data_IF_431180423717
#
_entry.id   IF_431180423717
#
_cell.length_a   1.000
_cell.length_b   1.000
_cell.length_c   1.000
_cell.angle_alpha   90.00
_cell.angle_beta   90.00
_cell.angle_gamma   90.00
#
_symmetry.space_group_name_H-M   'P 1'
#
loop_
_entity.id
_entity.type
_entity.pdbx_description
1 polymer ?
#
# COMPACT_ATOMS: atom_id res chain seq x y z
N UNK A 1 -1.11 3.49 -10.26
CA UNK A 1 -0.08 3.36 -11.12
C UNK A 1 -0.64 2.70 -12.13
N UNK A 2 -1.19 1.55 -12.04
CA UNK A 2 -1.66 0.37 -12.99
C UNK A 2 -2.68 1.42 -13.71
N UNK A 3 -4.01 1.49 -13.01
CA UNK A 3 -4.94 2.17 -12.87
C UNK A 3 -5.15 2.94 -14.23
N UNK A 4 -4.20 3.97 -13.81
CA UNK A 4 -3.85 4.90 -14.82
C UNK A 4 -3.10 4.62 -16.13
N UNK A 5 -2.56 3.75 -16.18
CA UNK A 5 -1.64 2.87 -17.44
C UNK A 5 -3.09 2.13 -18.35
N UNK A 6 -3.37 1.78 -17.75
CA UNK A 6 -4.68 0.55 -18.15
C UNK A 6 -6.03 1.53 -18.48
N UNK A 7 -6.22 2.57 -18.48
CA UNK A 7 -7.00 3.65 -18.83
C UNK A 7 -6.73 3.92 -20.32
N UNK A 8 -6.14 4.00 -21.05
CA UNK A 8 -5.39 3.75 -22.06
C UNK A 8 -5.12 2.58 -23.20
N UNK A 9 -5.25 2.95 -24.11
CA UNK A 9 -5.04 2.05 -25.56
C UNK A 9 -3.43 1.39 -25.65
N UNK A 10 -3.26 0.32 -25.43
CA UNK A 10 -2.19 -0.15 -25.67
C UNK A 10 -0.99 -0.28 -26.34
N UNK A 11 -1.10 0.64 -27.27
CA UNK A 11 -0.12 0.95 -28.03
C UNK A 11 0.38 2.27 -27.49
N UNK A 12 -0.48 2.77 -26.22
CA UNK A 12 -0.02 4.40 -25.60
C UNK A 12 0.95 3.79 -24.22
N UNK A 13 0.46 2.30 -23.84
CA UNK A 13 0.92 2.51 -22.20
C UNK A 13 2.58 2.40 -22.11
N UNK A 14 3.13 2.59 -23.15
CA UNK A 14 4.45 2.24 -22.50
C UNK A 14 4.71 3.79 -22.57
N UNK A 15 4.37 4.89 -23.35
CA UNK A 15 4.77 6.13 -23.11
C UNK A 15 3.93 6.58 -22.08
N UNK A 16 3.17 6.33 -21.73
CA UNK A 16 2.47 6.71 -20.61
C UNK A 16 3.21 6.53 -19.17
N UNK A 17 3.76 5.01 -19.18
CA UNK A 17 4.72 4.71 -18.32
C UNK A 17 5.54 5.55 -17.92
N UNK A 18 6.27 5.95 -19.24
CA UNK A 18 7.63 6.45 -19.17
C UNK A 18 6.82 8.39 -18.52
N UNK A 19 6.08 8.87 -19.22
CA UNK A 19 5.87 9.83 -18.60
C UNK A 19 5.71 10.11 -17.07
N UNK A 20 4.99 9.42 -16.27
CA UNK A 20 4.91 8.75 -14.76
C UNK A 20 5.72 8.80 -14.23
N UNK A 21 6.62 7.75 -15.01
CA UNK A 21 7.83 7.83 -14.40
C UNK A 21 8.83 9.22 -14.11
N UNK A 22 8.70 10.18 -15.15
CA UNK A 22 9.44 11.14 -15.06
C UNK A 22 8.78 12.44 -14.16
N UNK A 23 7.59 12.27 -13.95
CA UNK A 23 6.55 13.52 -13.50
C UNK A 23 5.78 13.38 -12.40
N UNK A 24 5.89 11.88 -12.09
CA UNK A 24 5.41 11.52 -10.43
C UNK A 24 6.52 12.12 -9.25
N UNK A 25 5.88 12.66 -8.52
CA UNK A 25 6.46 13.22 -7.39
C UNK A 25 6.04 12.18 -6.14
N UNK A 26 4.83 11.95 -5.96
CA UNK A 26 4.60 11.10 -4.88
C UNK A 26 3.21 10.62 -4.95
N UNK A 27 2.66 9.47 -4.56
CA UNK A 27 1.44 8.83 -4.58
C UNK A 27 1.19 8.68 -3.56
N UNK A 28 0.17 8.96 -2.90
CA UNK A 28 -0.80 8.62 -1.18
C UNK A 28 -2.34 8.03 -1.72
N UNK A 29 -2.05 6.79 -1.30
CA UNK A 29 -3.04 6.70 -1.29
C UNK A 29 -3.82 5.98 0.25
N UNK A 30 -4.93 5.76 -0.12
CA UNK A 30 -5.88 5.70 1.57
C UNK A 30 -7.27 4.41 1.30
N UNK A 31 -7.19 4.07 2.25
CA UNK A 31 -8.32 3.29 2.49
C UNK A 31 -8.90 3.71 4.04
N UNK A 32 -10.60 3.51 4.16
CA UNK A 32 -11.50 4.13 5.40
C UNK A 32 -11.75 2.86 5.98
N UNK A 33 -11.07 2.95 7.02
CA UNK A 33 -11.40 1.53 8.14
C UNK A 33 -12.65 1.96 9.45
N UNK A 34 -13.17 1.33 9.72
CA UNK A 34 -13.96 1.09 10.65
C UNK A 34 -13.17 1.30 11.76
N UNK A 35 -13.43 2.68 12.85
CA UNK A 35 -12.68 2.49 14.23
C UNK A 35 -13.18 1.80 15.76
N UNK A 36 -12.07 1.39 15.91
CA UNK A 36 -12.82 0.83 17.47
C UNK A 36 -13.70 1.92 17.93
N UNK A 37 -14.88 1.81 18.60
CA UNK A 37 -15.90 2.64 20.00
C UNK A 37 -16.04 3.60 18.46
N UNK A 38 -16.33 3.10 16.95
CA UNK A 38 -16.97 4.55 16.35
C UNK A 38 -16.43 5.07 15.97
N UNK A 39 -17.06 5.69 14.38
CA UNK A 39 -16.52 6.18 12.99
C UNK A 39 -15.52 5.71 12.60
N UNK A 40 -14.64 6.23 11.58
CA UNK A 40 -13.93 5.63 10.51
C UNK A 40 -12.39 6.38 10.67
N UNK A 41 -11.29 5.80 10.64
CA UNK A 41 -10.22 5.98 10.63
C UNK A 41 -9.36 5.87 9.01
N UNK A 42 -8.74 6.27 8.74
CA UNK A 42 -7.90 6.62 7.54
C UNK A 42 -6.51 5.82 7.48
N UNK A 43 -6.07 4.18 6.91
CA UNK A 43 -5.09 3.88 6.02
C UNK A 43 -4.40 4.37 5.32
N UNK A 44 -2.98 4.68 5.27
CA UNK A 44 -2.24 5.21 4.07
C UNK A 44 -1.38 4.67 3.60
N UNK A 45 -0.86 4.64 2.13
CA UNK A 45 0.48 4.16 1.89
C UNK A 45 0.95 5.63 1.37
N UNK A 46 2.05 5.50 1.42
CA UNK A 46 2.87 7.11 1.08
C UNK A 46 3.98 6.48 -0.21
N UNK A 47 4.33 6.46 -1.25
CA UNK A 47 5.28 6.45 -2.29
C UNK A 47 5.73 7.61 -2.94
N UNK A 48 7.18 7.82 -2.47
CA UNK A 48 7.81 8.98 -3.00
C UNK A 48 8.33 8.69 -4.07
N UNK A 49 8.67 9.31 -5.12
CA UNK A 49 9.35 8.70 -6.16
C UNK A 49 10.59 8.73 -6.21
N UNK A 50 11.68 7.90 -6.38
CA UNK A 50 12.95 7.80 -6.28
C UNK A 50 13.08 7.25 -7.73
N UNK A 51 14.49 7.34 -7.54
CA UNK A 51 14.89 6.68 -9.16
C UNK A 51 14.68 5.13 -9.56
N UNK A 52 14.60 4.54 -8.26
CA UNK A 52 14.76 3.33 -7.93
C UNK A 52 13.08 2.70 -8.51
N UNK A 53 11.97 3.65 -7.89
CA UNK A 53 10.19 3.54 -8.58
C UNK A 53 10.30 3.71 -9.67
N UNK A 54 11.21 4.88 -10.27
CA UNK A 54 10.98 5.34 -11.77
C UNK A 54 11.06 4.24 -12.84
N UNK A 55 12.07 3.34 -12.46
CA UNK A 55 12.37 2.49 -13.20
C UNK A 55 11.90 0.91 -13.10
N UNK A 56 10.60 1.04 -11.82
CA UNK A 56 10.06 0.02 -11.80
C UNK A 56 8.62 0.63 -12.46
N UNK A 57 7.92 1.67 -12.69
CA UNK A 57 6.85 1.95 -13.17
C UNK A 57 7.51 1.91 -14.73
N UNK A 58 8.64 2.54 -15.03
CA UNK A 58 8.92 2.24 -17.08
C UNK A 58 8.93 0.90 -17.30
N UNK A 59 9.10 0.31 -16.50
CA UNK A 59 9.54 -1.04 -16.92
C UNK A 59 8.53 -2.33 -16.26
N UNK A 60 7.14 -1.76 -16.58
CA UNK A 60 5.89 -2.45 -15.95
C UNK A 60 6.24 -3.54 -14.87
N UNK A 61 6.99 -3.25 -13.41
CA UNK A 61 7.19 -3.73 -12.74
C UNK A 61 6.71 -3.47 -11.37
N UNK A 62 5.39 -2.64 -11.27
CA UNK A 62 5.23 -2.33 -10.44
C UNK A 62 4.97 -3.38 -9.06
N UNK A 63 4.80 -4.11 -9.19
CA UNK A 63 4.58 -5.08 -8.19
C UNK A 63 5.62 -5.55 -7.31
N UNK A 64 6.74 -4.86 -7.49
CA UNK A 64 8.21 -4.70 -6.78
C UNK A 64 7.88 -3.00 -6.26
N UNK A 65 7.56 -2.17 -6.29
CA UNK A 65 7.38 -1.40 -5.84
C UNK A 65 6.79 -1.34 -3.76
N UNK A 66 6.21 -2.22 -3.57
CA UNK A 66 5.88 -2.18 -2.15
C UNK A 66 7.15 -2.43 -1.69
N UNK A 67 8.44 -3.28 -2.09
CA UNK A 67 9.81 -3.75 -1.46
C UNK A 67 10.77 -2.50 -1.21
N UNK A 68 10.09 -1.63 -2.28
CA UNK A 68 10.96 -0.43 -2.36
C UNK A 68 10.43 1.03 -1.57
N UNK A 69 9.50 0.65 -1.30
CA UNK A 69 8.37 2.01 -0.20
C UNK A 69 8.97 1.24 1.33
N UNK A 70 9.05 -0.35 1.92
CA UNK A 70 9.36 -0.81 2.71
C UNK A 70 10.99 -0.32 3.37
N UNK A 71 12.02 -0.66 2.34
CA UNK A 71 13.35 0.01 1.99
C UNK A 71 13.24 1.83 1.96
N UNK A 72 12.36 2.58 2.03
CA UNK A 72 12.27 4.13 1.77
C UNK A 72 11.98 4.68 3.08
N UNK A 73 11.57 4.16 4.07
CA UNK A 73 11.07 4.42 5.48
C UNK A 73 11.68 5.88 5.66
N UNK A 74 13.06 6.00 5.08
CA UNK A 74 13.67 7.04 5.98
C UNK A 74 13.47 8.17 4.90
N UNK A 75 12.79 8.32 4.17
CA UNK A 75 12.42 9.21 3.11
C UNK A 75 10.68 9.44 3.21
N UNK A 76 10.01 8.80 4.05
CA UNK A 76 8.72 8.76 4.71
C UNK A 76 7.75 7.98 4.10
N UNK A 77 8.21 6.75 3.29
CA UNK A 77 7.52 6.42 3.06
C UNK A 77 7.16 4.81 3.71
N UNK A 78 5.34 4.52 3.25
CA UNK A 78 5.37 3.62 4.28
C UNK A 78 4.20 2.72 3.20
N UNK A 79 4.13 1.43 3.88
CA UNK A 79 3.27 0.62 2.86
C UNK A 79 2.01 0.56 3.40
N UNK A 80 0.92 0.22 3.33
CA UNK A 80 -0.50 0.61 3.49
C UNK A 80 -0.67 -0.85 4.84
N UNK A 81 -0.17 -1.98 4.63
CA UNK A 81 -0.07 -2.97 5.67
C UNK A 81 0.37 -2.95 6.66
N UNK A 82 2.19 -1.85 6.36
CA UNK A 82 2.26 -1.28 7.63
C UNK A 82 1.67 -0.49 8.19
N UNK A 83 0.91 0.50 7.95
CA UNK A 83 0.27 1.70 8.28
C UNK A 83 -1.17 1.05 9.38
N UNK A 84 -1.59 -0.50 8.66
CA UNK A 84 -2.82 -0.79 8.93
C UNK A 84 -2.30 -1.42 10.54
N UNK A 85 -1.24 -2.13 10.49
CA UNK A 85 -0.61 -2.69 11.41
C UNK A 85 -0.37 -1.64 12.79
N UNK A 86 0.26 -0.69 12.04
CA UNK A 86 0.85 0.53 13.31
C UNK A 86 -1.03 1.51 13.75
N UNK A 87 -2.23 0.80 13.04
CA UNK A 87 -3.43 1.44 13.59
C UNK A 87 -4.34 0.00 14.17
N UNK A 88 -3.53 -1.11 14.16
CA UNK A 88 -4.09 -2.20 15.28
C UNK A 88 -3.19 -2.34 16.33
N UNK A 89 -1.98 -2.13 16.53
CA UNK A 89 -0.78 -1.60 17.64
C UNK A 89 -1.53 -0.57 18.25
N UNK A 90 -1.65 0.47 17.79
CA UNK A 90 -2.35 1.58 18.66
C UNK A 90 -3.64 1.11 19.11
N UNK A 91 -4.74 -0.05 18.92
CA UNK A 91 -6.14 -0.49 19.40
C UNK A 91 -7.22 0.54 18.45
N UNK A 92 -6.65 1.59 17.21
CA UNK A 92 -7.69 2.13 16.66
C UNK A 92 -8.54 1.03 15.87
N UNK A 93 -7.69 0.25 15.47
CA UNK A 93 -8.81 -0.78 14.38
C UNK A 93 -8.63 -2.01 14.97
N UNK A 94 -9.63 -2.86 14.49
CA UNK A 94 -9.41 -4.42 14.99
C UNK A 94 -8.62 -4.85 13.96
N UNK A 95 -8.00 -6.67 14.48
CA UNK A 95 -7.05 -6.87 13.62
C UNK A 95 -8.47 -7.87 12.76
N UNK A 96 -9.29 -7.83 12.58
CA UNK A 96 -10.28 -8.69 11.43
C UNK A 96 -10.33 -7.07 10.35
N UNK A 97 -10.81 -5.92 10.75
CA UNK A 97 -10.98 -4.76 9.91
C UNK A 97 -9.30 -4.20 9.06
N UNK A 98 -8.66 -4.43 9.71
CA UNK A 98 -7.20 -4.76 9.18
C UNK A 98 -6.94 -5.48 7.82
N UNK A 99 -6.97 -6.82 7.91
CA UNK A 99 -7.04 -7.84 7.84
C UNK A 99 -8.11 -7.92 6.13
N UNK A 100 -9.06 -7.30 6.48
CA UNK A 100 -10.31 -7.36 4.98
C UNK A 100 -9.66 -6.18 4.28
N UNK A 101 -9.15 -4.94 4.95
CA UNK A 101 -8.39 -3.98 4.48
C UNK A 101 -6.75 -3.87 3.30
N UNK A 102 -6.21 -5.33 3.93
CA UNK A 102 -4.61 -5.50 4.16
C UNK A 102 -4.77 -5.73 2.56
N UNK A 103 -3.35 -5.48 1.87
CA UNK A 103 -3.03 -6.18 0.52
C UNK A 103 -2.68 -7.50 0.50
N UNK A 104 -1.82 -7.79 1.04
CA UNK A 104 -1.54 -9.23 1.56
C UNK A 104 -2.00 -9.35 2.77
N UNK A 105 -3.30 -10.40 2.76
CA UNK A 105 -4.19 -10.88 3.50
C UNK A 105 -3.26 -11.84 3.94
N UNK A 106 -2.62 -13.05 3.44
CA UNK A 106 -2.08 -14.00 4.11
C UNK A 106 -0.56 -13.24 5.16
N UNK A 107 0.13 -12.38 4.59
CA UNK A 107 1.16 -12.23 5.22
C UNK A 107 0.07 -11.10 6.31
N UNK A 108 -0.60 -10.58 7.06
CA UNK A 108 -1.14 -9.88 7.64
C UNK A 108 -1.71 -10.65 8.43
N UNK A 109 -2.31 -12.05 8.18
CA UNK A 109 -3.21 -12.89 8.85
C UNK A 109 -2.13 -13.75 10.05
N UNK A 110 -0.99 -13.96 9.28
CA UNK A 110 0.30 -14.84 9.77
C UNK A 110 0.71 -13.79 10.82
N UNK A 111 1.10 -12.75 10.68
CA UNK A 111 1.65 -11.81 11.91
C UNK A 111 0.56 -11.11 12.69
N UNK A 112 -0.71 -11.55 12.76
CA UNK A 112 -1.43 -11.27 13.96
C UNK A 112 -1.80 -12.73 14.69
N UNK A 113 -1.78 -13.54 13.55
CA UNK A 113 -1.34 -14.82 14.74
C UNK A 113 -0.31 -15.25 15.68
N UNK A 114 0.58 -14.52 14.82
CA UNK A 114 2.10 -15.19 15.94
C UNK A 114 1.94 -13.84 17.00
N UNK A 115 1.26 -12.73 16.67
CA UNK A 115 1.26 -11.65 17.85
C UNK A 115 0.10 -12.02 19.30
N UNK A 116 -0.60 -13.33 18.58
CA UNK A 116 -1.87 -13.99 20.01
C UNK A 116 -3.04 -13.42 19.67
N UNK A 117 -3.29 -12.67 18.34
CA UNK A 117 -4.66 -11.72 18.19
C UNK A 117 -5.42 -12.68 17.35
N UNK A 118 -6.90 -12.94 17.64
CA UNK A 118 -7.67 -13.68 17.57
C UNK A 118 -8.14 -12.99 16.43
N UNK A 119 -8.59 -14.07 15.18
CA UNK A 119 -9.48 -13.43 14.20
C UNK A 119 -10.65 -14.49 13.74
N UNK A 120 -11.73 -13.70 13.35
CA UNK A 120 -12.71 -14.17 13.32
C UNK A 120 -13.04 -15.76 12.38
N UNK A 121 -11.83 -15.41 11.05
CA UNK A 121 -12.25 -16.56 9.99
C UNK A 121 -11.45 -17.16 10.00
N UNK A 122 -10.63 -17.42 11.24
CA UNK A 122 -10.05 -19.11 11.79
C UNK A 122 -11.06 -20.06 11.42
#
# INVERSE_FOLDING_TARGET
IDRIVDAFPANMKDMIRTQLASSLVAVISQVLCKKVGGGRIAGYEIMVNTTSIGSLIRENKTFRISSDIQTGAHLGMITMDTHLMSLVNRELVSPDEALEKAQDHNVMREKFLQMGLKLREM
#
